data_IF_285650171925
#
_entry.id   IF_285650171925
#
_cell.length_a   1.000
_cell.length_b   1.000
_cell.length_c   1.000
_cell.angle_alpha   90.00
_cell.angle_beta   90.00
_cell.angle_gamma   90.00
#
_symmetry.space_group_name_H-M   'P 1'
#
loop_
_entity.id
_entity.type
_entity.pdbx_description
1 polymer ?
#
# COMPACT_ATOMS: atom_id res chain seq x y z
N UNK A 1 -12.02 20.58 -1.82
CA UNK A 1 -11.68 19.93 -0.85
C UNK A 1 -12.01 18.26 -0.83
N UNK A 2 -10.73 17.97 -1.47
CA UNK A 2 -10.99 16.36 -2.36
C UNK A 2 -10.69 15.75 -0.48
N UNK A 3 -12.03 15.25 -0.27
CA UNK A 3 -12.12 13.81 1.13
C UNK A 3 -10.93 12.54 0.75
N UNK A 4 -10.39 13.08 2.03
CA UNK A 4 -9.43 11.76 2.29
C UNK A 4 -10.28 10.73 2.69
N UNK A 5 -10.44 10.02 1.54
CA UNK A 5 -11.13 8.48 1.70
C UNK A 5 -9.95 7.45 2.24
N UNK A 6 -8.68 7.98 2.30
CA UNK A 6 -7.95 6.58 3.30
C UNK A 6 -7.90 6.03 4.05
N UNK A 7 -9.05 5.95 5.26
CA UNK A 7 -9.91 4.94 5.75
C UNK A 7 -11.50 4.62 5.58
N UNK A 8 -11.39 4.67 3.92
CA UNK A 8 -12.92 5.14 4.22
C UNK A 8 -12.86 3.04 3.68
N UNK A 9 -13.06 2.20 4.13
CA UNK A 9 -13.83 0.42 3.82
C UNK A 9 -14.26 0.75 2.37
N UNK A 10 -14.28 0.46 1.69
CA UNK A 10 -15.41 0.70 0.62
C UNK A 10 -16.68 -0.49 0.59
N UNK A 11 -17.52 -0.01 0.94
CA UNK A 11 -18.68 -1.21 1.64
C UNK A 11 -18.18 -2.21 2.19
N UNK A 12 -19.22 -3.27 2.47
CA UNK A 12 -19.24 -4.42 3.34
C UNK A 12 -17.64 -4.97 3.25
N UNK A 13 -17.04 -4.84 2.49
CA UNK A 13 -15.59 -5.18 1.91
C UNK A 13 -14.65 -5.39 2.78
N UNK A 14 -13.35 -5.92 2.75
CA UNK A 14 -11.87 -5.89 3.78
C UNK A 14 -11.34 -4.69 2.51
N UNK A 15 -10.78 -3.90 3.11
CA UNK A 15 -9.75 -3.06 1.60
C UNK A 15 -8.23 -3.95 1.86
N UNK A 16 -7.64 -3.99 1.01
CA UNK A 16 -6.18 -4.16 0.48
C UNK A 16 -5.76 -3.46 0.40
N UNK A 17 -4.57 -2.95 0.39
CA UNK A 17 -3.41 -2.28 0.47
C UNK A 17 -1.96 -3.20 0.39
N UNK A 18 -1.97 -2.36 -0.86
CA UNK A 18 -0.36 -3.00 -1.20
C UNK A 18 0.55 -1.72 -1.36
N UNK A 19 1.68 -1.93 -0.75
CA UNK A 19 2.77 -1.17 -0.24
C UNK A 19 3.66 -1.33 -1.70
N UNK A 20 4.32 -0.75 -2.46
CA UNK A 20 5.43 -0.91 -4.09
C UNK A 20 6.11 0.08 -3.37
N UNK A 21 7.60 -0.74 -3.68
CA UNK A 21 8.86 0.34 -3.34
C UNK A 21 9.57 -0.39 -4.76
N UNK A 22 10.98 0.32 -5.13
CA UNK A 22 11.65 0.30 -6.22
C UNK A 22 11.52 1.48 -6.99
N UNK A 23 12.74 1.42 -7.65
CA UNK A 23 13.01 3.08 -8.71
C UNK A 23 12.46 2.40 -9.85
N UNK A 24 11.79 1.37 -10.56
CA UNK A 24 11.20 1.36 -11.54
C UNK A 24 9.67 2.11 -11.70
N UNK A 25 8.99 1.65 -10.10
CA UNK A 25 7.96 1.98 -9.86
C UNK A 25 7.88 3.60 -9.93
N UNK A 26 9.15 4.05 -8.64
CA UNK A 26 9.03 5.36 -8.50
C UNK A 26 9.93 6.34 -9.59
N UNK A 27 10.59 6.30 -10.69
CA UNK A 27 11.16 6.72 -11.94
C UNK A 27 10.61 6.66 -13.03
N UNK A 28 9.42 5.46 -13.61
CA UNK A 28 9.34 5.26 -14.57
C UNK A 28 7.92 5.39 -14.28
N UNK A 29 7.02 6.63 -14.78
CA UNK A 29 5.61 6.89 -14.55
C UNK A 29 4.74 6.13 -15.51
N UNK A 30 5.02 5.79 -16.61
CA UNK A 30 3.94 5.14 -17.79
C UNK A 30 4.23 3.39 -17.43
N UNK A 31 5.54 2.98 -16.48
CA UNK A 31 5.20 1.39 -15.99
C UNK A 31 4.27 1.48 -14.87
N UNK A 32 4.67 2.42 -13.60
CA UNK A 32 3.58 2.62 -12.90
C UNK A 32 1.98 2.63 -13.29
N UNK A 33 1.60 3.68 -14.51
CA UNK A 33 0.07 3.82 -14.57
C UNK A 33 0.01 2.25 -15.35
N UNK A 34 1.23 1.40 -16.49
CA UNK A 34 0.47 0.06 -17.04
C UNK A 34 0.51 -0.76 -16.18
N UNK A 35 1.01 -0.76 -14.82
CA UNK A 35 1.16 -1.71 -14.01
C UNK A 35 -0.20 -1.58 -13.28
N UNK A 36 -0.86 -0.53 -12.45
CA UNK A 36 -2.08 -0.28 -12.13
C UNK A 36 -3.19 -0.68 -12.78
N UNK A 37 -3.27 -0.17 -14.13
CA UNK A 37 -4.43 -0.50 -15.58
C UNK A 37 -4.40 -2.00 -15.41
N UNK A 38 -3.29 -2.53 -15.68
CA UNK A 38 -3.26 -4.35 -15.58
C UNK A 38 -3.77 -4.82 -14.59
N UNK A 39 -3.35 -4.49 -13.20
CA UNK A 39 -4.00 -4.52 -12.05
C UNK A 39 -5.34 -4.54 -11.88
N UNK A 40 -6.07 -3.82 -12.64
CA UNK A 40 -7.44 -3.38 -12.75
C UNK A 40 -8.41 -4.26 -13.59
N UNK A 41 -7.40 -4.71 -14.79
CA UNK A 41 -7.86 -5.55 -15.89
C UNK A 41 -8.06 -6.86 -15.34
N UNK A 42 -7.18 -7.16 -14.67
CA UNK A 42 -6.90 -8.51 -13.79
C UNK A 42 -8.03 -8.46 -12.76
N UNK A 43 -8.40 -7.96 -11.82
CA UNK A 43 -9.24 -7.44 -11.03
C UNK A 43 -10.76 -7.79 -11.37
N UNK A 44 -11.10 -7.11 -12.38
CA UNK A 44 -12.45 -7.12 -12.90
C UNK A 44 -12.94 -5.81 -12.47
N UNK A 45 -13.74 -5.00 -13.05
CA UNK A 45 -14.57 -3.75 -12.99
C UNK A 45 -15.45 -3.79 -11.91
N UNK A 46 -15.61 -5.26 -11.55
CA UNK A 46 -16.48 -5.00 -10.17
C UNK A 46 -16.12 -5.17 -9.36
N UNK A 47 -16.63 -5.31 -7.36
CA UNK A 47 -16.59 -4.86 -6.74
C UNK A 47 -15.12 -4.93 -5.80
N UNK A 48 -14.40 -6.07 -6.66
CA UNK A 48 -13.06 -6.29 -6.34
C UNK A 48 -12.05 -5.26 -6.33
N UNK A 49 -11.67 -4.64 -7.56
CA UNK A 49 -10.84 -3.63 -7.76
C UNK A 49 -10.97 -2.41 -6.57
N UNK A 50 -12.29 -2.01 -6.52
CA UNK A 50 -12.74 -1.23 -5.42
C UNK A 50 -12.02 -0.88 -3.78
N UNK A 51 -11.40 -2.23 -3.65
CA UNK A 51 -10.90 -2.47 -2.44
C UNK A 51 -9.90 -2.49 -2.24
N UNK A 52 -9.09 -2.38 -3.24
CA UNK A 52 -7.82 -2.78 -3.42
C UNK A 52 -6.85 -1.28 -3.82
N UNK A 53 -6.28 -0.77 -3.35
CA UNK A 53 -5.07 0.59 -3.39
C UNK A 53 -3.64 0.15 -3.57
N UNK A 54 -3.33 0.32 -4.21
CA UNK A 54 -1.27 0.48 -4.58
C UNK A 54 -0.89 1.46 -3.91
N UNK A 55 -0.22 1.44 -3.01
CA UNK A 55 0.27 2.42 -2.79
C UNK A 55 1.74 2.72 -2.91
N UNK A 56 2.71 3.88 -3.28
CA UNK A 56 3.89 4.04 -3.29
C UNK A 56 4.37 4.52 -1.97
N UNK A 57 5.26 3.25 -1.63
CA UNK A 57 5.95 3.32 -0.07
C UNK A 57 7.45 3.43 -0.16
N UNK A 58 8.32 4.86 -0.17
CA UNK A 58 9.72 4.41 -0.08
C UNK A 58 10.34 4.17 0.75
N UNK A 59 11.04 3.44 0.55
CA UNK A 59 12.13 2.19 1.90
C UNK A 59 11.30 1.51 2.90
N UNK A 60 10.27 1.26 2.05
CA UNK A 60 9.09 0.66 3.79
C UNK A 60 10.11 -0.54 4.17
N UNK A 61 11.17 -1.00 3.42
CA UNK A 61 11.99 -2.03 4.00
C UNK A 61 12.77 -1.26 5.08
N UNK A 62 13.35 -0.65 4.90
CA UNK A 62 14.30 0.50 6.23
C UNK A 62 13.31 0.76 7.54
N UNK A 63 11.78 1.19 6.89
CA UNK A 63 11.69 1.86 8.22
C UNK A 63 10.73 0.86 8.52
N UNK A 64 10.48 -0.51 7.74
CA UNK A 64 9.85 -1.71 8.65
C UNK A 64 10.92 -2.69 9.50
N UNK A 65 12.20 -2.83 9.01
CA UNK A 65 13.06 -2.81 10.05
C UNK A 65 13.43 -2.74 11.37
N UNK A 66 13.17 -1.20 11.43
CA UNK A 66 13.51 -0.27 12.11
C UNK A 66 12.19 -0.54 13.05
N UNK A 67 10.91 -0.59 12.67
CA UNK A 67 9.44 -1.24 13.59
C UNK A 67 9.81 -1.98 13.91
N UNK A 68 10.02 -3.50 13.28
CA UNK A 68 10.30 -4.82 13.85
C UNK A 68 11.30 -4.80 14.65
N UNK A 69 12.56 -4.11 14.76
CA UNK A 69 13.20 -4.04 16.16
C UNK A 69 13.10 -3.21 17.41
N UNK A 70 11.93 -1.93 17.03
CA UNK A 70 11.66 -1.46 17.97
C UNK A 70 10.98 -2.67 18.70
N UNK A 71 9.35 -3.20 18.29
CA UNK A 71 8.60 -3.85 18.75
C UNK A 71 9.16 -5.03 19.36
N UNK A 72 10.57 -5.65 19.16
CA UNK A 72 11.14 -7.03 19.67
C UNK A 72 12.46 -5.88 20.37
N UNK A 73 12.39 -4.79 21.04
CA UNK A 73 13.36 -4.23 21.47
C UNK A 73 13.33 -4.77 22.88
N UNK A 74 15.09 -5.38 23.38
CA UNK A 74 14.77 -5.72 24.79
C UNK A 74 14.79 -4.71 25.95
N UNK A 75 14.48 -3.53 25.59
CA UNK A 75 13.92 -2.26 26.05
C UNK A 75 12.41 -2.41 26.42
N UNK A 76 11.73 -3.00 25.82
CA UNK A 76 10.40 -2.96 26.12
C UNK A 76 10.35 -3.21 27.55
N UNK A 77 10.45 -1.84 28.09
CA UNK A 77 9.87 -1.93 29.16
C UNK A 77 8.37 -1.73 29.90
N UNK A 78 7.79 -2.62 30.19
CA UNK A 78 6.44 -2.63 30.87
C UNK A 78 6.26 -1.26 31.65
N UNK A 79 5.49 -0.17 30.82
CA UNK A 79 5.55 1.12 31.55
C UNK A 79 3.84 0.83 31.91
#
# INVERSE_FOLDING_TARGET
MEEDQRGLVFGNGKRSVVAIDGGLYENYPQYRAYLQDSVIELLGTEKSFCNVVIEHTKDGSGIGAVVLATSNSMYNQDL
#
